data_IF_158110257286
#
_entry.id   IF_158110257286
#
_cell.length_a   1.000
_cell.length_b   1.000
_cell.length_c   1.000
_cell.angle_alpha   90.00
_cell.angle_beta   90.00
_cell.angle_gamma   90.00
#
_symmetry.space_group_name_H-M   'P 1'
#
loop_
_entity.id
_entity.type
_entity.pdbx_description
1 polymer ?
#
# COMPACT_ATOMS: atom_id res chain seq x y z
N UNK A 1 12.18 4.22 -23.48
CA UNK A 1 10.63 4.70 -23.57
C UNK A 1 10.26 3.26 -22.74
N UNK A 2 8.91 3.34 -22.49
CA UNK A 2 8.49 2.18 -21.49
C UNK A 2 7.50 2.16 -22.54
N UNK A 3 6.67 0.82 -22.91
CA UNK A 3 5.95 0.54 -24.01
C UNK A 3 4.89 0.94 -24.22
N UNK A 4 4.44 1.58 -22.80
CA UNK A 4 2.80 2.20 -22.58
C UNK A 4 2.53 2.94 -21.62
N UNK A 5 3.52 3.44 -21.33
CA UNK A 5 3.46 4.63 -20.46
C UNK A 5 2.75 4.16 -19.25
N UNK A 6 2.61 2.97 -18.78
CA UNK A 6 1.39 2.48 -17.96
C UNK A 6 2.18 2.81 -16.20
N UNK A 7 1.37 3.34 -15.43
CA UNK A 7 1.54 3.26 -13.36
C UNK A 7 1.85 2.30 -12.98
N UNK A 8 0.53 1.32 -13.37
CA UNK A 8 0.39 0.46 -13.13
C UNK A 8 -0.18 -1.33 -13.71
N UNK A 9 -0.23 -2.31 -13.56
CA UNK A 9 -0.46 -3.39 -14.34
C UNK A 9 -1.31 -4.74 -13.48
N UNK A 10 -2.39 -4.73 -13.75
CA UNK A 10 -3.09 -5.73 -13.23
C UNK A 10 -3.38 -7.01 -13.73
N UNK A 11 -3.18 -7.94 -12.54
CA UNK A 11 -3.58 -9.27 -13.88
C UNK A 11 -3.89 -10.72 -12.88
N UNK A 12 -4.61 -11.35 -13.68
CA UNK A 12 -4.87 -12.71 -13.33
C UNK A 12 -3.65 -13.87 -13.41
N UNK A 13 -2.61 -13.43 -13.59
CA UNK A 13 -1.32 -14.32 -14.14
C UNK A 13 -0.54 -13.77 -13.10
N UNK A 14 -0.51 -14.30 -12.03
CA UNK A 14 1.17 -14.12 -11.28
C UNK A 14 2.37 -14.04 -11.48
N UNK A 15 2.45 -14.62 -12.77
CA UNK A 15 4.01 -14.73 -13.67
C UNK A 15 3.90 -13.27 -14.74
N UNK A 16 2.89 -13.15 -14.94
CA UNK A 16 2.93 -11.45 -15.77
C UNK A 16 3.17 -10.09 -14.48
N UNK A 17 2.37 -10.63 -13.75
CA UNK A 17 3.18 -9.33 -12.45
C UNK A 17 3.98 -9.00 -12.45
N UNK A 18 5.26 -10.49 -11.68
CA UNK A 18 6.50 -10.39 -11.53
C UNK A 18 7.12 -10.12 -12.09
N UNK A 19 6.98 -10.10 -13.69
CA UNK A 19 7.87 -9.39 -14.73
C UNK A 19 7.41 -8.13 -14.89
N UNK A 20 6.47 -7.97 -14.50
CA UNK A 20 5.88 -6.52 -14.14
C UNK A 20 7.11 -5.83 -13.32
N UNK A 21 6.90 -6.50 -12.08
CA UNK A 21 7.34 -5.70 -10.49
C UNK A 21 8.96 -5.50 -11.50
N UNK A 22 9.61 -6.71 -11.79
CA UNK A 22 11.13 -6.74 -12.26
C UNK A 22 11.35 -5.54 -13.32
N UNK A 23 10.58 -5.14 -14.13
CA UNK A 23 10.54 -3.81 -15.09
C UNK A 23 10.08 -2.88 -14.41
N UNK A 24 10.44 -2.30 -13.18
CA UNK A 24 9.44 -1.53 -12.53
C UNK A 24 8.07 -0.71 -12.63
N UNK A 25 6.94 -1.50 -12.75
CA UNK A 25 6.10 -1.08 -13.37
C UNK A 25 4.97 -1.68 -11.78
N UNK A 26 4.36 -0.92 -11.06
CA UNK A 26 3.74 -1.44 -10.31
C UNK A 26 2.37 -2.07 -10.38
N UNK A 27 2.54 -3.38 -10.08
CA UNK A 27 1.77 -4.68 -10.91
C UNK A 27 1.14 -5.54 -8.92
N UNK A 28 -0.24 -5.85 -9.41
CA UNK A 28 -0.61 -7.05 -8.22
C UNK A 28 -1.49 -7.71 -9.15
N UNK A 29 -1.39 -8.85 -8.71
CA UNK A 29 -2.37 -10.17 -8.78
C UNK A 29 -3.51 -10.02 -8.56
N UNK A 30 -4.84 -9.63 -8.88
CA UNK A 30 -6.33 -9.55 -8.78
C UNK A 30 -6.68 -10.33 -8.34
N UNK A 31 -7.46 -10.46 -6.90
CA UNK A 31 -8.48 -11.61 -6.15
C UNK A 31 -9.69 -11.12 -6.05
N UNK A 32 -10.74 -11.62 -6.84
CA UNK A 32 -11.94 -10.52 -6.79
C UNK A 32 -12.46 -10.83 -5.04
N UNK A 33 -13.26 -10.48 -4.60
CA UNK A 33 -14.32 -10.35 -3.96
C UNK A 33 -15.69 -10.41 -3.88
N UNK A 34 -16.70 -10.48 -2.87
CA UNK A 34 -17.93 -10.52 -2.85
C UNK A 34 -18.16 -8.95 -3.28
N UNK A 35 -19.04 -8.73 -4.33
CA UNK A 35 -19.33 -7.34 -4.92
C UNK A 35 -20.35 -6.76 -3.83
N UNK A 36 -19.48 -5.60 -3.31
CA UNK A 36 -19.93 -4.54 -2.63
C UNK A 36 -21.38 -3.84 -2.52
N UNK A 37 -22.12 -4.09 -1.76
CA UNK A 37 -23.56 -3.86 -2.07
C UNK A 37 -23.87 -1.75 -2.36
N UNK A 38 -22.83 -1.57 -1.72
CA UNK A 38 -22.80 0.35 -1.94
C UNK A 38 -21.52 0.82 -2.97
N UNK A 39 -22.11 0.99 -4.04
CA UNK A 39 -20.74 1.84 -4.66
C UNK A 39 -21.09 3.35 -4.95
N UNK A 40 -20.06 3.91 -4.94
CA UNK A 40 -19.73 5.18 -4.88
C UNK A 40 -19.35 5.54 -5.80
N UNK A 41 -19.65 6.41 -6.55
CA UNK A 41 -18.64 7.61 -7.78
C UNK A 41 -18.14 7.47 -7.72
N UNK A 42 -16.79 7.57 -6.05
CA UNK A 42 -15.29 8.05 -5.80
C UNK A 42 -14.76 6.56 -5.68
N UNK A 43 -13.39 6.59 -6.14
CA UNK A 43 -12.32 5.44 -6.20
C UNK A 43 -11.71 5.43 -4.60
N UNK A 44 -12.07 4.68 -4.50
CA UNK A 44 -11.11 4.27 -3.28
C UNK A 44 -10.23 3.61 -3.07
N UNK A 45 -8.55 3.87 -3.36
CA UNK A 45 -7.56 2.92 -2.99
C UNK A 45 -7.08 3.01 -1.77
N UNK A 46 -6.86 1.47 -1.10
CA UNK A 46 -6.21 1.23 0.16
C UNK A 46 -4.86 0.54 -0.68
N UNK A 47 -3.92 0.66 0.39
CA UNK A 47 -2.65 0.33 0.57
C UNK A 47 -1.74 -0.25 1.56
N UNK A 48 -0.92 -1.36 1.54
CA UNK A 48 -0.11 -1.59 2.78
C UNK A 48 1.00 -0.62 2.79
N UNK A 49 1.63 -0.54 3.24
CA UNK A 49 2.81 0.38 4.08
C UNK A 49 3.84 -0.80 3.37
N UNK A 50 4.94 -1.42 4.06
CA UNK A 50 5.94 -1.98 3.90
C UNK A 50 5.77 -3.02 2.60
N UNK A 51 6.97 -3.33 1.81
CA UNK A 51 7.26 -3.96 0.56
C UNK A 51 6.18 -3.80 -0.54
N UNK A 52 5.20 -2.38 -0.49
CA UNK A 52 4.51 -2.46 -0.85
C UNK A 52 4.48 -0.44 -1.87
N UNK A 53 4.34 0.37 -0.28
CA UNK A 53 4.34 2.32 -1.16
C UNK A 53 5.94 2.07 -0.67
N UNK A 54 6.43 1.34 0.50
CA UNK A 54 7.72 1.99 1.29
C UNK A 54 8.67 0.15 0.86
N UNK A 55 9.68 0.30 1.05
CA UNK A 55 10.91 -0.47 1.06
C UNK A 55 10.51 -2.02 1.93
N UNK A 56 11.24 -3.00 1.63
CA UNK A 56 11.31 -4.16 2.85
C UNK A 56 12.02 -3.92 4.02
N UNK A 57 12.87 -3.05 4.60
CA UNK A 57 13.91 -2.70 4.61
C UNK A 57 13.77 -3.10 6.38
N UNK A 58 12.40 -2.99 6.96
CA UNK A 58 12.06 -2.86 8.14
C UNK A 58 11.72 -4.25 8.81
N UNK A 59 10.96 -4.46 7.36
CA UNK A 59 10.44 -5.86 7.86
C UNK A 59 11.27 -6.75 8.07
N UNK A 60 12.72 -6.94 6.90
CA UNK A 60 13.86 -7.27 7.23
C UNK A 60 14.15 -7.33 8.32
N UNK A 61 14.55 -6.60 9.50
CA UNK A 61 14.71 -6.47 10.44
C UNK A 61 13.48 -7.04 11.79
N UNK A 62 12.74 -6.52 11.66
CA UNK A 62 11.64 -7.37 12.08
C UNK A 62 11.79 -8.89 11.99
N UNK A 63 12.36 -9.82 10.77
CA UNK A 63 12.06 -10.64 10.51
C UNK A 63 13.34 -11.47 11.19
N UNK A 64 14.97 -11.11 10.80
CA UNK A 64 15.60 -11.47 11.30
C UNK A 64 16.09 -10.90 13.28
N UNK A 65 15.61 -9.86 13.61
CA UNK A 65 16.03 -9.42 14.67
C UNK A 65 14.93 -9.23 15.64
N UNK A 66 13.56 -9.51 15.54
CA UNK A 66 12.28 -9.17 15.95
C UNK A 66 11.67 -8.06 16.41
N UNK A 67 10.65 -8.06 16.96
CA UNK A 67 9.72 -6.62 17.16
C UNK A 67 10.63 -5.72 17.41
N UNK A 68 11.33 -6.06 18.99
CA UNK A 68 12.26 -4.92 19.54
C UNK A 68 13.17 -4.06 19.09
N UNK A 69 13.90 -5.07 18.11
CA UNK A 69 14.93 -4.84 17.04
C UNK A 69 14.59 -3.46 16.02
N UNK A 70 13.24 -3.70 15.12
CA UNK A 70 12.00 -3.68 14.63
C UNK A 70 12.08 -1.71 15.42
N UNK A 71 11.72 -1.85 16.64
CA UNK A 71 11.60 -0.93 17.19
C UNK A 71 12.89 0.17 17.49
N UNK A 72 13.43 -0.39 17.83
CA UNK A 72 14.76 0.33 17.94
C UNK A 72 15.16 0.80 16.61
N UNK A 73 15.40 0.48 15.82
CA UNK A 73 15.85 0.55 14.42
C UNK A 73 14.88 1.97 13.57
N UNK A 74 13.70 2.09 14.04
CA UNK A 74 12.70 2.94 13.54
C UNK A 74 12.56 4.44 14.54
N UNK A 75 13.72 4.13 15.63
CA UNK A 75 12.95 5.19 16.39
C UNK A 75 15.16 5.88 16.44
N UNK A 76 15.49 5.35 16.13
CA UNK A 76 17.26 5.67 15.65
C UNK A 76 16.81 6.29 14.22
N UNK A 77 16.24 5.80 13.26
CA UNK A 77 15.85 6.49 11.55
C UNK A 77 14.86 7.23 11.87
N UNK A 78 14.30 7.45 12.40
CA UNK A 78 12.86 8.51 12.73
C UNK A 78 13.06 9.53 11.41
N UNK A 79 13.98 10.09 11.34
CA UNK A 79 14.55 11.17 10.98
C UNK A 79 14.83 10.47 8.86
N UNK A 80 15.14 9.20 8.97
CA UNK A 80 15.96 9.24 7.92
C UNK A 80 14.48 8.55 6.65
N UNK A 81 14.27 9.16 5.97
CA UNK A 81 12.85 8.81 5.07
C UNK A 81 13.15 6.98 4.88
N UNK A 82 12.12 6.59 4.18
CA UNK A 82 12.12 4.87 3.88
C UNK A 82 12.19 4.71 2.48
N UNK A 83 12.76 3.44 2.50
CA UNK A 83 12.86 3.89 1.06
C UNK A 83 11.41 3.19 0.13
N UNK A 84 11.53 3.55 -1.04
CA UNK A 84 10.49 3.62 -1.96
C UNK A 84 10.29 1.71 -2.38
N UNK A 85 9.02 1.60 -2.24
CA UNK A 85 8.65 0.12 -3.05
C UNK A 85 8.12 0.30 -3.99
N UNK A 86 7.47 -0.88 -4.63
CA UNK A 86 7.08 -1.01 -6.14
C UNK A 86 5.86 0.02 -6.67
N UNK A 87 5.17 0.61 -5.20
CA UNK A 87 3.87 1.15 -5.53
C UNK A 87 3.88 2.78 -5.30
N UNK A 88 5.23 2.90 -4.83
CA UNK A 88 5.75 4.21 -4.87
C UNK A 88 5.08 5.34 -5.65
N UNK A 89 5.88 4.94 -7.10
CA UNK A 89 5.51 5.82 -8.26
C UNK A 89 4.01 5.99 -8.55
N UNK A 90 3.76 5.34 -8.57
CA UNK A 90 1.81 5.01 -8.79
C UNK A 90 1.21 5.91 -7.87
N UNK A 91 1.59 5.27 -6.34
CA UNK A 91 0.83 6.42 -5.28
C UNK A 91 1.34 7.98 -5.83
N UNK A 92 2.29 8.10 -6.35
CA UNK A 92 2.78 9.51 -6.58
C UNK A 92 1.68 10.28 -8.02
N UNK A 93 1.46 8.98 -8.99
CA UNK A 93 0.87 9.77 -10.24
C UNK A 93 -0.66 9.63 -9.29
N UNK A 94 -1.27 8.85 -8.68
CA UNK A 94 -2.86 9.32 -7.95
C UNK A 94 -2.57 10.60 -6.88
N UNK A 95 -1.69 10.90 -6.31
CA UNK A 95 -1.60 12.33 -5.96
C UNK A 95 -1.26 13.36 -6.44
N UNK A 96 -0.88 13.20 -8.01
CA UNK A 96 -0.92 14.80 -9.07
C UNK A 96 -2.38 13.97 -9.86
N UNK A 97 -3.48 13.43 -9.80
CA UNK A 97 -4.35 13.20 -10.79
C UNK A 97 -5.08 13.45 -9.47
N UNK A 98 -5.30 13.52 -8.12
CA UNK A 98 -6.25 13.93 -6.77
C UNK A 98 -5.92 15.78 -6.80
N UNK A 99 -4.68 16.58 -7.11
CA UNK A 99 -4.50 18.21 -6.87
C UNK A 99 -4.88 18.66 -8.27
N UNK A 100 -5.50 17.62 -9.06
CA UNK A 100 -6.15 18.02 -10.21
C UNK A 100 -7.86 18.74 -9.80
N UNK A 101 -8.02 17.93 -8.88
CA UNK A 101 -9.61 18.34 -8.07
C UNK A 101 -9.93 19.35 -6.81
N UNK A 102 -10.61 19.68 -6.47
CA UNK A 102 -11.28 20.11 -5.18
C UNK A 102 -10.64 19.26 -4.35
N UNK A 103 -10.47 19.16 -3.20
CA UNK A 103 -10.03 18.49 -2.28
C UNK A 103 -11.88 17.96 -1.70
N UNK A 104 -11.74 16.89 -1.21
CA UNK A 104 -12.88 16.77 -0.03
C UNK A 104 -13.88 15.62 -1.02
N UNK A 105 -15.47 15.87 -0.31
CA UNK A 105 -16.25 14.64 -0.89
C UNK A 105 -16.46 14.41 -2.14
N UNK A 106 -16.08 15.58 -2.90
CA UNK A 106 -16.03 15.72 -4.63
C UNK A 106 -15.21 15.45 -5.35
N UNK A 107 -13.99 14.67 -4.83
CA UNK A 107 -12.74 14.38 -5.10
C UNK A 107 -13.32 13.03 -5.95
N UNK A 108 -12.77 12.52 -7.22
CA UNK A 108 -13.12 11.29 -7.41
C UNK A 108 -12.29 9.82 -7.22
N UNK A 109 -11.18 10.60 -6.54
CA UNK A 109 -10.64 9.90 -5.66
C UNK A 109 -10.25 9.73 -4.56
N UNK A 110 -10.19 8.71 -3.70
CA UNK A 110 -8.95 8.84 -2.31
C UNK A 110 -8.14 7.79 -2.02
N UNK A 111 -7.15 8.28 -1.26
CA UNK A 111 -6.57 7.06 -0.72
C UNK A 111 -5.95 6.78 0.51
N UNK A 112 -5.71 5.87 0.89
CA UNK A 112 -5.52 5.26 2.30
C UNK A 112 -4.22 4.18 2.58
N UNK A 113 -3.13 4.76 3.32
CA UNK A 113 -2.50 3.83 4.17
C UNK A 113 -2.95 2.95 5.24
N UNK A 114 -3.07 1.49 5.11
CA UNK A 114 -3.35 0.53 5.76
C UNK A 114 -2.23 -0.73 6.49
N UNK A 115 -1.53 -0.34 7.14
CA UNK A 115 -0.32 -0.49 7.93
C UNK A 115 -0.28 -1.34 9.23
N UNK A 116 0.12 -2.30 8.95
CA UNK A 116 0.75 -3.42 10.82
C UNK A 116 1.43 -2.38 11.59
N UNK A 117 2.22 -1.26 10.75
CA UNK A 117 3.06 -0.35 11.86
C UNK A 117 1.77 0.14 12.73
N UNK A 118 2.95 0.74 14.20
CA UNK A 118 2.02 1.31 15.72
C UNK A 118 3.26 2.55 15.86
N UNK A 119 2.70 3.05 16.33
CA UNK A 119 3.66 3.80 17.78
C UNK A 119 4.36 3.21 17.86
N UNK A 120 5.79 3.82 18.29
CA UNK A 120 6.83 5.08 17.70
C UNK A 120 6.94 4.93 15.68
N UNK A 121 7.11 3.94 15.76
CA UNK A 121 7.29 3.77 13.60
C UNK A 121 6.73 4.42 12.88
N UNK A 122 5.11 5.36 13.12
CA UNK A 122 4.17 5.86 13.02
C UNK A 122 5.45 7.11 12.31
N UNK A 123 6.54 7.65 13.00
CA UNK A 123 7.07 8.80 12.85
C UNK A 123 7.60 9.10 11.42
N UNK A 124 8.56 8.04 11.01
CA UNK A 124 9.23 7.68 9.73
C UNK A 124 8.53 7.68 8.74
N UNK A 125 7.21 7.15 8.59
CA UNK A 125 6.18 6.76 7.78
C UNK A 125 5.87 8.33 7.52
N UNK A 126 5.34 9.42 8.25
CA UNK A 126 4.90 10.60 8.12
C UNK A 126 5.67 11.73 7.46
N UNK A 127 7.12 11.35 7.56
CA UNK A 127 7.90 12.10 7.74
C UNK A 127 8.56 11.89 6.10
N UNK A 128 8.54 10.53 5.59
CA UNK A 128 8.56 9.95 4.37
C UNK A 128 7.77 10.63 3.65
N UNK A 129 6.42 10.58 3.66
CA UNK A 129 5.14 10.96 2.66
C UNK A 129 5.45 12.63 2.55
N UNK A 130 5.61 13.12 3.98
CA UNK A 130 6.09 14.88 3.21
C UNK A 130 7.39 14.54 2.78
N UNK A 131 8.25 14.26 2.72
CA UNK A 131 9.39 14.37 1.94
C UNK A 131 9.45 13.83 0.46
N UNK A 132 8.32 13.02 0.20
CA UNK A 132 8.23 12.73 -1.05
C UNK A 132 6.94 13.86 -1.30
N UNK A 133 6.30 14.62 -0.80
CA UNK A 133 4.96 15.68 -1.17
C UNK A 133 4.08 14.88 -1.13
N UNK A 134 3.89 13.33 -1.16
CA UNK A 134 2.64 12.62 -0.99
C UNK A 134 1.69 12.88 -0.01
N UNK A 135 0.07 13.33 -0.28
CA UNK A 135 -0.94 12.84 0.71
C UNK A 135 -1.55 11.52 0.49
N UNK A 136 -2.11 11.29 1.81
CA UNK A 136 -2.84 10.76 1.93
C UNK A 136 -4.02 10.98 2.48
N UNK A 137 -5.31 10.44 2.04
CA UNK A 137 -6.71 10.75 2.46
C UNK A 137 -6.81 10.10 4.14
N UNK A 138 -6.25 9.33 4.17
CA UNK A 138 -6.59 8.19 5.58
C UNK A 138 -5.20 7.82 5.46
N UNK A 139 -4.34 8.20 6.67
CA UNK A 139 -2.95 6.76 7.60
C UNK A 139 -3.85 5.85 8.72
N UNK A 140 -3.47 4.61 8.75
CA UNK A 140 -4.20 3.67 9.52
C UNK A 140 -3.15 3.03 10.38
N UNK A 141 -2.24 2.81 11.45
CA UNK A 141 -1.52 2.12 11.50
C UNK A 141 -1.94 1.31 12.80
N UNK A 142 -2.47 0.13 12.74
CA UNK A 142 -3.34 -1.23 12.91
C UNK A 142 -2.14 -1.81 14.10
N UNK A 143 -1.08 -1.74 14.06
CA UNK A 143 -0.48 -2.26 15.11
C UNK A 143 -0.95 -3.89 16.06
N UNK A 144 -1.14 -4.30 13.81
CA UNK A 144 -1.41 -5.86 14.18
C UNK A 144 -2.95 -6.57 14.19
N UNK A 145 -4.00 -5.39 14.28
CA UNK A 145 -5.58 -5.48 13.92
C UNK A 145 -5.39 -6.04 12.70
N UNK A 146 -6.68 -6.80 12.47
CA UNK A 146 -7.14 -6.98 11.25
C UNK A 146 -7.58 -5.78 10.31
N UNK A 147 -7.05 -5.72 9.33
CA UNK A 147 -7.40 -4.81 7.57
C UNK A 147 -8.52 -4.70 7.41
N UNK A 148 -9.33 -6.28 7.16
CA UNK A 148 -11.08 -6.46 6.83
C UNK A 148 -11.43 -4.68 7.42
N UNK A 149 -12.16 -5.01 8.76
CA UNK A 149 -13.09 -3.69 8.76
C UNK A 149 -12.93 -2.66 8.59
N UNK A 150 -11.46 -2.35 8.84
CA UNK A 150 -11.20 -0.95 8.14
C UNK A 150 -11.80 -0.95 6.59
N UNK A 151 -11.16 -1.61 5.59
CA UNK A 151 -11.04 -1.85 4.46
C UNK A 151 -12.97 -1.28 4.60
N UNK A 152 -13.76 -1.90 4.71
CA UNK A 152 -14.91 -2.30 4.48
C UNK A 152 -15.40 -0.78 5.45
N UNK A 153 -15.32 -0.35 5.93
CA UNK A 153 -15.81 1.05 6.93
C UNK A 153 -15.22 2.35 5.81
N UNK A 154 -13.83 2.33 5.32
CA UNK A 154 -13.72 3.05 4.16
C UNK A 154 -13.92 2.59 2.78
N UNK A 155 -14.81 2.08 3.02
CA UNK A 155 -15.40 1.38 1.51
C UNK A 155 -14.13 1.10 0.49
N UNK A 156 -13.28 0.77 0.76
CA UNK A 156 -12.06 0.62 -0.74
C UNK A 156 -12.67 -0.26 -1.95
N UNK A 157 -12.44 0.07 -2.92
CA UNK A 157 -12.81 -0.73 -4.35
C UNK A 157 -11.50 -1.46 -4.43
N UNK A 158 -10.57 -1.07 -3.66
CA UNK A 158 -9.28 -2.35 -4.26
C UNK A 158 -8.16 -1.70 -3.17
N UNK A 159 -7.37 -3.07 -2.44
CA UNK A 159 -6.32 -3.22 -1.11
C UNK A 159 -5.34 -3.74 -2.01
N UNK A 160 -4.35 -3.37 -1.92
CA UNK A 160 -3.11 -3.70 -2.59
C UNK A 160 -1.91 -3.87 -1.31
N UNK A 161 -1.77 -5.17 -1.22
CA UNK A 161 -0.55 -5.75 -0.19
C UNK A 161 0.14 -7.15 -0.15
N UNK A 162 1.41 -6.79 0.28
CA UNK A 162 2.08 -8.64 -0.24
C UNK A 162 2.14 -10.02 0.39
N UNK A 163 1.39 -9.66 1.58
CA UNK A 163 1.01 -10.58 2.46
C UNK A 163 0.25 -11.37 2.01
N UNK A 164 0.18 -12.77 1.54
CA UNK A 164 -1.06 -14.13 1.08
C UNK A 164 -2.09 -13.66 2.21
N UNK A 165 -1.41 -13.73 3.96
CA UNK A 165 -2.42 -13.91 4.54
C UNK A 165 -3.36 -12.80 4.80
N UNK A 166 -2.85 -11.45 4.60
CA UNK A 166 -3.79 -10.84 4.52
C UNK A 166 -4.62 -10.24 3.53
N UNK A 167 -4.27 -10.37 2.13
CA UNK A 167 -5.22 -10.78 1.10
C UNK A 167 -6.23 -11.57 1.11
N UNK A 168 -5.51 -12.93 1.55
CA UNK A 168 -7.04 -13.95 2.10
C UNK A 168 -8.08 -13.14 3.01
N UNK A 169 -7.55 -12.61 3.82
CA UNK A 169 -8.36 -12.43 4.99
C UNK A 169 -9.38 -10.59 4.65
N UNK A 170 -8.52 -9.99 3.44
CA UNK A 170 -9.02 -8.11 2.90
C UNK A 170 -10.35 -8.92 2.02
N UNK A 171 -9.86 -10.13 1.35
CA UNK A 171 -10.71 -10.34 0.08
C UNK A 171 -11.90 -10.71 0.33
N UNK A 172 -12.47 -11.33 1.78
CA UNK A 172 -14.24 -11.46 2.39
C UNK A 172 -14.70 -9.61 2.31
N UNK A 173 -13.85 -8.88 2.30
CA UNK A 173 -14.41 -7.01 2.87
C UNK A 173 -14.25 -6.47 1.31
N UNK A 174 -13.09 -6.16 0.36
CA UNK A 174 -12.92 -5.68 -0.48
C UNK A 174 -11.98 -6.26 -2.04
N UNK A 175 -12.19 -6.16 -3.20
CA UNK A 175 -11.15 -6.85 -3.93
C UNK A 175 -9.71 -6.19 -3.69
N UNK A 176 -8.80 -7.75 -3.65
CA UNK A 176 -7.26 -7.50 -3.44
C UNK A 176 -6.64 -7.88 -4.55
N UNK A 177 -5.10 -7.04 -4.35
CA UNK A 177 -4.44 -6.95 -5.29
C UNK A 177 -3.12 -7.25 -4.61
N UNK A 178 -2.87 -8.40 -4.85
CA UNK A 178 -1.11 -9.31 -4.27
C UNK A 178 -0.39 -9.17 -4.94
N UNK A 179 0.46 -8.32 -4.23
CA UNK A 179 1.90 -7.49 -4.90
C UNK A 179 3.20 -8.68 -4.01
N UNK A 180 3.78 -9.35 -5.03
CA UNK A 180 4.22 -10.65 -4.94
C UNK A 180 5.75 -10.00 -4.72
N UNK A 181 6.41 -9.11 -3.94
CA UNK A 181 7.48 -8.46 -3.44
C UNK A 181 8.11 -8.69 -2.19
N UNK A 182 9.37 -8.23 -2.17
CA UNK A 182 9.71 -7.88 -0.65
C UNK A 182 10.11 -9.44 -0.03
N UNK A 183 10.50 -9.67 1.37
CA UNK A 183 11.33 -10.68 1.72
C UNK A 183 10.14 -11.50 2.09
N UNK A 184 8.83 -11.62 2.05
CA UNK A 184 7.40 -12.65 2.30
C UNK A 184 7.51 -13.20 0.75
N UNK A 185 8.04 -13.01 -0.57
CA UNK A 185 7.84 -13.34 -1.53
C UNK A 185 9.28 -13.73 -2.09
N UNK A 186 10.10 -14.71 -1.54
CA UNK A 186 11.34 -14.97 -2.50
C UNK A 186 10.54 -15.47 -3.64
#
# INVERSE_FOLDING_TARGET
AKPFGADLFLSANPESVRRSLEHGIAAATILPAQPMQQRSDQLRIAFDGDAVIFGDESERVSREHGVEAFGRHERDRAKEPLSGGPFKGFLSALHDLQAAFPPGKDAPLRTALVTARSAPAHERVIRTLREWGVRLDEALFLGGRHKGPFLEAFGADIFFDDSQHNIDSARLHVATGHVPHGVANP
#
